data_IF_837623495179
#
_entry.id   IF_837623495179
#
_cell.length_a   1.000
_cell.length_b   1.000
_cell.length_c   1.000
_cell.angle_alpha   90.00
_cell.angle_beta   90.00
_cell.angle_gamma   90.00
#
_symmetry.space_group_name_H-M   'P 1'
#
loop_
_entity.id
_entity.type
_entity.pdbx_description
1 polymer ?
#
# COMPACT_ATOMS: atom_id res chain seq x y z
N UNK A 1 -29.89 -53.13 -40.38
CA UNK A 1 -30.34 -51.76 -41.10
C UNK A 1 -28.89 -50.96 -41.14
N UNK A 2 -28.63 -50.07 -41.94
CA UNK A 2 -27.36 -49.85 -42.84
C UNK A 2 -26.40 -49.39 -42.08
N UNK A 3 -25.20 -49.31 -41.55
CA UNK A 3 -24.08 -48.58 -41.28
C UNK A 3 -23.34 -47.68 -42.46
N UNK A 4 -23.38 -46.59 -41.62
CA UNK A 4 -22.52 -45.99 -42.34
C UNK A 4 -21.27 -45.20 -41.91
N UNK A 5 -20.15 -44.85 -42.97
CA UNK A 5 -18.46 -44.68 -43.12
C UNK A 5 -18.82 -43.63 -43.85
N UNK A 6 -17.23 -42.29 -43.47
CA UNK A 6 -16.81 -41.90 -44.30
C UNK A 6 -16.08 -40.71 -43.27
N UNK A 7 -14.63 -40.42 -43.30
CA UNK A 7 -13.53 -40.65 -44.87
C UNK A 7 -13.25 -39.90 -45.21
N UNK A 8 -11.97 -38.90 -45.34
CA UNK A 8 -11.69 -38.47 -46.34
C UNK A 8 -11.13 -36.88 -45.68
N UNK A 9 -9.53 -36.44 -45.60
CA UNK A 9 -8.11 -36.32 -46.85
C UNK A 9 -8.47 -34.98 -47.24
N UNK A 10 -7.12 -34.31 -47.40
CA UNK A 10 -6.88 -33.38 -48.13
C UNK A 10 -6.27 -32.23 -47.58
N UNK A 11 -4.83 -32.29 -47.16
CA UNK A 11 -3.86 -31.39 -48.51
C UNK A 11 -3.57 -30.23 -48.27
N UNK A 12 -2.41 -29.57 -47.94
CA UNK A 12 -1.06 -29.51 -48.50
C UNK A 12 -0.92 -28.08 -49.51
N UNK A 13 -0.20 -27.57 -48.72
CA UNK A 13 0.41 -26.36 -49.83
C UNK A 13 1.89 -25.77 -48.64
N UNK A 14 2.63 -25.23 -48.31
CA UNK A 14 3.98 -25.10 -48.87
C UNK A 14 4.74 -24.00 -49.98
N UNK A 15 5.82 -23.38 -50.30
CA UNK A 15 6.30 -21.96 -50.53
C UNK A 15 5.62 -20.80 -50.07
N UNK A 16 6.13 -19.88 -49.91
CA UNK A 16 7.67 -18.98 -50.25
C UNK A 16 7.56 -18.14 -50.01
N UNK A 17 9.07 -17.13 -49.77
CA UNK A 17 10.35 -17.22 -50.33
C UNK A 17 11.34 -16.03 -50.08
N UNK A 18 12.24 -16.75 -49.45
CA UNK A 18 13.50 -15.78 -49.73
C UNK A 18 13.83 -14.46 -50.44
N UNK A 19 15.16 -13.67 -49.78
CA UNK A 19 15.62 -12.40 -49.90
C UNK A 19 15.49 -11.80 -48.81
N UNK A 20 17.22 -10.41 -48.40
CA UNK A 20 18.42 -10.52 -49.39
C UNK A 20 19.00 -9.82 -48.51
N UNK A 21 20.44 -10.26 -48.98
CA UNK A 21 21.36 -10.06 -48.46
C UNK A 21 21.53 -8.57 -48.83
N UNK A 22 21.91 -7.48 -47.71
CA UNK A 22 23.31 -6.49 -47.98
C UNK A 22 23.81 -5.70 -47.44
N UNK A 23 25.37 -5.54 -47.45
CA UNK A 23 26.37 -5.39 -46.71
C UNK A 23 27.11 -3.59 -46.95
N UNK A 24 27.65 -3.58 -45.83
CA UNK A 24 28.66 -2.00 -45.98
C UNK A 24 27.79 -0.86 -44.99
N UNK A 25 28.41 0.23 -44.43
CA UNK A 25 29.77 0.64 -44.53
C UNK A 25 30.42 1.40 -43.42
N UNK A 26 31.76 1.13 -43.31
CA UNK A 26 32.39 2.17 -42.22
C UNK A 26 32.03 3.87 -42.77
N UNK A 27 32.08 4.45 -41.23
CA UNK A 27 32.65 5.85 -41.76
C UNK A 27 33.58 6.53 -40.31
N UNK A 28 34.61 6.43 -40.50
CA UNK A 28 35.43 6.73 -39.11
C UNK A 28 35.67 8.28 -39.40
N UNK A 29 35.71 9.51 -38.38
CA UNK A 29 36.29 10.53 -38.30
C UNK A 29 36.41 10.88 -37.42
N UNK A 30 38.01 10.93 -36.45
CA UNK A 30 38.35 11.38 -35.48
C UNK A 30 39.21 12.84 -35.68
N UNK A 31 38.74 13.63 -34.67
CA UNK A 31 39.26 14.64 -33.93
C UNK A 31 38.96 15.11 -32.50
N UNK A 32 39.49 15.29 -31.63
CA UNK A 32 40.71 15.41 -31.11
C UNK A 32 41.69 17.02 -31.16
N UNK A 33 41.24 17.51 -30.34
CA UNK A 33 42.28 18.84 -29.09
C UNK A 33 41.46 18.88 -28.06
N UNK A 34 42.75 18.68 -26.97
CA UNK A 34 43.80 19.68 -26.61
C UNK A 34 42.82 21.03 -26.43
N UNK A 35 43.02 21.67 -24.74
CA UNK A 35 44.37 22.10 -24.12
C UNK A 35 43.72 22.27 -23.10
N UNK A 36 44.51 23.06 -22.28
CA UNK A 36 44.84 22.98 -20.71
C UNK A 36 44.10 24.27 -19.89
N UNK A 37 44.00 24.23 -18.32
CA UNK A 37 43.78 25.16 -17.92
C UNK A 37 43.29 25.18 -16.21
N UNK A 38 44.53 25.45 -15.15
CA UNK A 38 44.02 25.38 -13.92
C UNK A 38 46.15 26.12 -13.65
N UNK A 39 45.86 26.36 -12.31
CA UNK A 39 44.83 27.38 -11.02
C UNK A 39 45.32 28.63 -10.48
N UNK A 40 44.40 28.91 -8.90
CA UNK A 40 45.07 29.93 -8.40
C UNK A 40 44.44 31.53 -8.42
N UNK A 41 44.32 32.39 -7.22
CA UNK A 41 44.26 31.93 -5.92
C UNK A 41 43.41 33.06 -5.12
N UNK A 42 42.97 33.04 -3.73
CA UNK A 42 41.65 33.42 -3.10
C UNK A 42 42.73 34.85 -2.99
N UNK A 43 41.59 35.74 -2.11
CA UNK A 43 41.74 36.17 -0.63
C UNK A 43 40.82 36.27 0.39
N UNK A 44 41.07 36.41 1.38
CA UNK A 44 40.04 36.09 2.62
C UNK A 44 38.98 37.54 2.84
N UNK A 45 37.73 36.87 3.68
CA UNK A 45 37.29 38.17 4.82
C UNK A 45 35.88 37.83 4.36
N UNK A 46 34.60 38.14 5.22
CA UNK A 46 34.69 38.23 6.82
C UNK A 46 33.03 37.49 7.64
N UNK A 47 33.97 37.67 8.85
CA UNK A 47 32.82 37.00 9.61
C UNK A 47 31.66 37.76 10.03
N UNK A 48 30.19 38.43 9.45
CA UNK A 48 29.23 38.80 10.29
C UNK A 48 27.84 37.97 10.67
N UNK A 49 27.55 38.26 11.33
CA UNK A 49 26.02 37.41 12.04
C UNK A 49 25.65 38.36 11.80
N UNK A 50 24.10 38.00 10.89
CA UNK A 50 22.81 38.25 11.32
C UNK A 50 22.00 37.36 11.22
N UNK A 51 21.00 37.51 11.87
CA UNK A 51 19.63 36.13 12.46
C UNK A 51 18.58 37.29 11.75
N UNK A 52 18.46 36.89 10.80
CA UNK A 52 16.97 37.10 10.36
C UNK A 52 16.03 35.14 10.44
N UNK A 53 14.85 36.03 11.04
CA UNK A 53 14.28 34.91 11.61
C UNK A 53 12.83 34.71 10.65
N UNK A 54 13.26 33.37 9.48
CA UNK A 54 12.18 32.74 8.88
C UNK A 54 11.85 31.96 8.82
N UNK A 55 10.26 32.44 9.54
CA UNK A 55 9.43 31.46 10.09
C UNK A 55 9.08 30.36 8.77
N UNK A 56 9.41 29.44 8.45
CA UNK A 56 9.19 28.21 7.23
C UNK A 56 9.23 27.05 7.59
N UNK A 57 8.12 26.05 7.95
CA UNK A 57 8.24 24.46 7.80
C UNK A 57 8.54 23.60 9.22
N UNK A 58 8.07 23.45 10.23
CA UNK A 58 8.11 22.52 11.01
C UNK A 58 7.04 21.48 10.55
N UNK A 59 7.06 21.03 9.37
CA UNK A 59 6.53 19.62 9.47
C UNK A 59 6.66 18.37 10.54
N UNK A 60 6.09 17.80 11.14
CA UNK A 60 6.25 17.02 12.01
C UNK A 60 6.63 15.88 12.04
N UNK A 61 7.88 16.00 11.26
CA UNK A 61 8.61 14.26 11.24
C UNK A 61 8.78 13.67 12.16
N UNK A 62 7.75 12.53 12.71
CA UNK A 62 7.98 11.88 13.22
C UNK A 62 8.70 11.01 12.98
N UNK A 63 10.01 11.20 13.25
CA UNK A 63 11.41 10.45 12.75
C UNK A 63 11.42 9.30 13.94
N UNK A 64 11.92 8.10 13.27
CA UNK A 64 11.93 7.07 14.25
C UNK A 64 13.05 7.33 15.45
N UNK A 65 13.38 8.22 16.09
CA UNK A 65 14.11 8.70 16.73
C UNK A 65 14.45 7.96 17.99
N UNK A 66 13.73 7.50 18.11
CA UNK A 66 13.51 6.14 19.52
C UNK A 66 14.67 4.91 18.93
N UNK A 67 14.80 4.59 18.13
CA UNK A 67 15.48 3.51 17.15
C UNK A 67 16.77 3.93 16.25
N UNK A 68 17.54 4.60 16.51
CA UNK A 68 19.00 4.82 15.68
C UNK A 68 18.90 4.24 14.40
N UNK A 69 19.66 2.92 14.97
CA UNK A 69 19.71 1.20 14.03
C UNK A 69 18.42 1.51 12.96
N UNK A 70 17.31 2.14 12.96
CA UNK A 70 16.08 2.00 11.84
C UNK A 70 16.46 2.91 11.13
N UNK A 71 16.59 4.08 11.46
CA UNK A 71 16.88 5.27 10.68
C UNK A 71 18.01 5.01 9.90
N UNK A 72 18.76 4.35 10.25
CA UNK A 72 20.48 3.94 9.21
C UNK A 72 20.21 3.15 8.25
N UNK A 73 19.13 2.53 8.50
CA UNK A 73 19.18 1.13 8.37
C UNK A 73 17.59 1.55 6.53
N UNK A 74 16.73 2.68 7.30
CA UNK A 74 15.65 3.08 5.94
C UNK A 74 16.42 4.64 5.13
N UNK A 75 17.97 5.28 5.84
CA UNK A 75 18.09 6.23 4.76
C UNK A 75 19.06 5.16 3.95
N UNK A 76 20.19 4.33 4.39
CA UNK A 76 20.59 3.11 3.40
C UNK A 76 19.98 2.99 2.32
N UNK A 77 18.61 2.42 2.66
CA UNK A 77 17.42 1.48 1.60
C UNK A 77 17.43 2.43 0.67
N UNK A 78 16.34 4.08 1.01
CA UNK A 78 16.07 5.09 0.47
C UNK A 78 16.98 5.30 -0.97
N UNK A 79 18.94 5.40 -0.11
CA UNK A 79 20.06 5.36 -0.91
C UNK A 79 20.16 4.47 -2.63
N UNK A 80 19.95 3.45 -1.51
CA UNK A 80 19.96 2.38 -2.75
C UNK A 80 18.70 1.94 -3.77
N UNK A 81 17.57 2.53 -3.24
CA UNK A 81 16.50 2.04 -3.73
C UNK A 81 16.24 3.88 -4.87
N UNK A 82 17.17 5.00 -4.93
CA UNK A 82 17.38 5.74 -5.80
C UNK A 82 18.27 5.56 -7.08
N UNK A 83 19.24 4.60 -6.58
CA UNK A 83 20.06 4.42 -7.48
C UNK A 83 19.60 3.58 -8.43
N UNK A 84 18.66 2.29 -7.98
CA UNK A 84 17.90 1.14 -8.65
C UNK A 84 17.43 1.78 -9.37
N UNK A 85 16.20 2.11 -9.19
CA UNK A 85 15.16 3.63 -9.57
C UNK A 85 15.59 3.77 -11.16
N UNK A 86 16.64 4.86 -10.94
CA UNK A 86 17.19 5.61 -11.93
C UNK A 86 18.05 4.55 -13.14
N UNK A 87 18.53 3.52 -12.37
CA UNK A 87 18.97 2.29 -13.04
C UNK A 87 17.94 1.36 -13.58
N UNK A 88 16.66 2.06 -13.44
CA UNK A 88 15.47 0.51 -14.46
C UNK A 88 15.51 -0.48 -13.66
N UNK A 89 16.59 -0.65 -12.35
CA UNK A 89 16.08 -2.71 -12.16
C UNK A 89 15.55 -2.51 -10.79
N UNK A 90 14.59 -2.65 -11.50
CA UNK A 90 13.20 -3.36 -10.63
C UNK A 90 13.67 -4.60 -10.00
N UNK A 91 14.52 -5.78 -9.80
CA UNK A 91 15.01 -6.84 -9.43
C UNK A 91 15.95 -6.35 -8.26
N UNK A 92 16.98 -4.74 -8.37
CA UNK A 92 17.73 -4.93 -7.27
C UNK A 92 17.15 -4.08 -6.29
N UNK A 93 15.60 -3.38 -6.68
CA UNK A 93 14.33 -2.56 -6.27
C UNK A 93 13.90 -3.59 -4.63
N UNK A 94 13.34 -4.94 -5.59
CA UNK A 94 12.62 -5.42 -4.40
C UNK A 94 13.41 -6.26 -3.90
N UNK A 95 15.16 -6.73 -4.12
CA UNK A 95 15.87 -7.11 -3.48
C UNK A 95 16.42 -6.63 -2.13
N UNK A 96 16.58 -4.95 -2.89
CA UNK A 96 17.28 -4.08 -1.55
C UNK A 96 15.49 -4.26 -0.25
N UNK A 97 14.05 -4.22 -0.54
CA UNK A 97 13.17 -4.35 -0.21
C UNK A 97 12.52 -4.94 0.84
N UNK A 98 12.60 -6.06 -0.22
CA UNK A 98 13.22 -7.77 0.86
C UNK A 98 14.11 -7.42 2.07
N UNK A 99 14.97 -7.14 1.72
CA UNK A 99 16.34 -7.49 2.89
C UNK A 99 16.15 -6.37 3.98
N UNK A 100 15.53 -5.46 3.80
CA UNK A 100 15.08 -4.31 5.15
C UNK A 100 13.77 -5.20 6.22
N UNK A 101 14.91 -5.73 6.93
CA UNK A 101 13.89 -6.49 8.44
C UNK A 101 12.81 -5.72 8.73
N UNK A 102 13.05 -4.34 9.15
CA UNK A 102 11.93 -3.46 9.48
C UNK A 102 10.41 -3.17 8.88
N UNK A 103 10.74 -3.91 7.67
CA UNK A 103 9.47 -3.56 6.54
C UNK A 103 8.67 -4.57 6.80
N UNK A 104 8.93 -5.49 7.96
CA UNK A 104 8.14 -7.13 7.70
C UNK A 104 6.97 -6.56 9.31
N UNK A 105 7.17 -5.83 9.73
CA UNK A 105 6.46 -5.37 10.95
C UNK A 105 6.67 -3.81 11.40
N UNK A 106 6.54 -3.03 10.35
CA UNK A 106 5.87 -1.77 10.87
C UNK A 106 4.86 -1.02 11.80
N UNK A 107 5.31 -0.45 13.03
CA UNK A 107 4.44 -0.09 14.23
C UNK A 107 3.62 1.63 12.71
N UNK A 108 2.06 1.73 13.06
CA UNK A 108 1.48 2.82 12.98
C UNK A 108 1.24 3.43 14.36
N UNK A 109 1.66 4.33 14.54
CA UNK A 109 0.70 5.46 15.50
C UNK A 109 -0.75 5.26 15.17
N UNK A 110 -2.02 5.23 15.93
CA UNK A 110 -2.98 5.74 15.86
C UNK A 110 -2.86 7.00 15.50
N UNK A 111 -3.75 7.25 14.40
CA UNK A 111 -3.98 8.64 14.46
C UNK A 111 -5.27 9.13 14.93
N UNK A 112 -5.71 10.30 15.24
CA UNK A 112 -7.47 10.87 15.55
C UNK A 112 -7.98 10.57 14.41
N UNK A 113 -9.25 9.94 14.23
CA UNK A 113 -9.65 9.95 13.45
C UNK A 113 -10.12 11.16 12.46
N UNK A 114 -10.27 11.23 10.55
CA UNK A 114 -10.81 12.41 10.04
C UNK A 114 -12.20 12.14 10.77
N UNK A 115 -12.73 13.88 10.79
CA UNK A 115 -13.89 14.14 11.17
C UNK A 115 -14.46 13.86 9.88
N UNK A 116 -15.07 12.69 9.63
CA UNK A 116 -16.19 11.93 8.99
C UNK A 116 -17.37 11.73 9.47
N UNK A 117 -18.41 12.06 8.45
CA UNK A 117 -19.83 11.81 8.68
C UNK A 117 -20.25 10.61 9.21
N UNK A 118 -20.67 9.92 10.46
CA UNK A 118 -21.38 8.79 10.67
C UNK A 118 -21.92 8.08 9.36
N UNK A 119 -22.90 8.68 9.04
CA UNK A 119 -23.62 7.97 7.84
C UNK A 119 -22.66 7.76 6.91
N UNK A 120 -21.95 8.84 6.48
CA UNK A 120 -20.77 8.23 5.35
C UNK A 120 -20.09 6.81 5.84
N UNK A 121 -19.42 6.87 6.85
CA UNK A 121 -18.51 6.08 7.51
C UNK A 121 -19.72 4.62 7.42
N UNK A 122 -20.75 4.41 7.88
CA UNK A 122 -21.39 3.48 7.83
C UNK A 122 -21.68 2.97 6.48
N UNK A 123 -22.16 3.79 5.66
CA UNK A 123 -22.43 3.34 4.16
C UNK A 123 -20.94 3.28 3.59
N UNK A 124 -19.92 3.71 4.14
CA UNK A 124 -18.73 2.75 3.44
C UNK A 124 -18.71 1.52 4.05
N UNK A 125 -18.82 1.05 5.29
CA UNK A 125 -18.63 -0.11 5.93
C UNK A 125 -19.81 -1.27 5.75
N UNK A 126 -20.85 -0.70 5.25
CA UNK A 126 -21.86 -1.80 4.89
C UNK A 126 -21.74 -2.35 3.51
N UNK A 127 -20.43 -1.98 3.00
CA UNK A 127 -20.29 -1.98 1.55
C UNK A 127 -19.01 -3.15 1.50
N UNK A 128 -18.48 -3.59 2.85
CA UNK A 128 -16.77 -3.92 3.32
C UNK A 128 -17.96 -5.77 3.25
N UNK A 129 -17.07 -6.54 2.71
CA UNK A 129 -16.64 -7.78 3.15
C UNK A 129 -16.10 -8.25 4.69
N UNK A 130 -16.82 -8.18 5.45
CA UNK A 130 -16.37 -8.64 6.71
C UNK A 130 -16.51 -10.22 7.24
N UNK A 131 -15.71 -10.80 8.40
CA UNK A 131 -15.36 -12.13 8.32
C UNK A 131 -15.19 -12.09 10.06
N UNK A 132 -16.62 -11.82 10.94
CA UNK A 132 -16.57 -12.40 12.28
C UNK A 132 -16.23 -13.17 12.99
N UNK A 133 -15.13 -13.43 13.90
CA UNK A 133 -14.78 -15.28 14.53
C UNK A 133 -15.06 -16.12 13.16
N UNK A 134 -14.20 -15.79 12.55
CA UNK A 134 -13.99 -16.91 11.09
C UNK A 134 -15.65 -16.86 10.12
N UNK A 135 -16.60 -16.51 10.85
CA UNK A 135 -17.94 -16.68 9.80
C UNK A 135 -18.32 -15.41 9.22
N UNK A 136 -18.74 -15.17 7.97
CA UNK A 136 -18.67 -14.52 6.88
C UNK A 136 -19.88 -13.60 7.43
N UNK A 137 -20.10 -12.03 7.67
CA UNK A 137 -21.10 -11.38 8.11
C UNK A 137 -20.97 -10.24 7.03
N UNK A 138 -22.22 -10.06 6.47
CA UNK A 138 -22.50 -8.78 6.16
C UNK A 138 -23.33 -7.64 6.42
N UNK A 139 -22.09 -6.97 6.28
CA UNK A 139 -22.90 -5.38 7.57
C UNK A 139 -24.91 -4.76 6.81
N UNK A 140 -25.11 -5.33 5.81
CA UNK A 140 -26.61 -4.94 5.12
C UNK A 140 -27.74 -4.97 5.88
N UNK A 141 -27.74 -5.16 7.48
CA UNK A 141 -28.69 -5.51 8.31
C UNK A 141 -28.41 -4.58 9.29
N UNK A 142 -27.76 -3.75 9.22
CA UNK A 142 -27.61 -2.76 10.50
C UNK A 142 -28.56 -0.93 9.93
N UNK A 143 -29.66 -1.85 10.09
CA UNK A 143 -30.68 -0.49 9.50
C UNK A 143 -32.23 -0.90 10.07
N UNK A 144 -32.66 -0.12 10.94
CA UNK A 144 -33.60 -0.27 11.26
C UNK A 144 -34.23 -1.55 11.80
N UNK A 145 -34.13 -2.04 12.60
CA UNK A 145 -34.85 -3.12 13.15
C UNK A 145 -34.90 -2.94 14.74
N UNK A 146 -36.33 -3.51 15.43
CA UNK A 146 -36.72 -2.75 16.67
C UNK A 146 -35.54 -3.48 18.07
N UNK A 147 -34.88 -4.04 17.51
CA UNK A 147 -34.45 -5.46 18.67
C UNK A 147 -32.98 -5.02 19.51
N UNK A 148 -32.78 -3.64 19.35
CA UNK A 148 -31.69 -3.19 19.94
C UNK A 148 -31.87 -3.70 21.84
N UNK A 149 -32.79 -4.04 22.53
CA UNK A 149 -32.89 -3.95 23.70
C UNK A 149 -32.38 -5.25 24.16
N UNK A 150 -32.29 -6.52 23.74
CA UNK A 150 -31.81 -7.78 24.12
C UNK A 150 -30.08 -7.78 23.93
N UNK A 151 -29.58 -7.53 23.06
CA UNK A 151 -28.09 -7.02 22.92
C UNK A 151 -27.35 -6.01 23.83
N UNK A 152 -28.37 -4.58 24.10
CA UNK A 152 -27.57 -3.89 25.06
C UNK A 152 -27.08 -4.89 26.39
N UNK A 153 -27.96 -5.44 26.91
CA UNK A 153 -27.83 -6.26 28.39
C UNK A 153 -26.29 -6.90 28.47
N UNK A 154 -26.40 -7.04 27.33
CA UNK A 154 -24.39 -7.85 27.36
C UNK A 154 -23.45 -7.07 27.29
N UNK A 155 -23.71 -5.49 26.71
CA UNK A 155 -22.50 -4.81 26.41
C UNK A 155 -22.74 -3.87 28.12
N UNK A 156 -24.01 -4.21 28.32
CA UNK A 156 -24.24 -3.62 29.97
C UNK A 156 -22.86 -3.63 31.49
N UNK A 157 -22.74 -5.42 30.93
CA UNK A 157 -21.94 -6.29 32.19
C UNK A 157 -21.00 -6.20 31.72
N UNK A 158 -20.28 -5.65 30.81
CA UNK A 158 -19.16 -5.65 30.59
C UNK A 158 -18.14 -4.43 31.58
N UNK A 159 -16.81 -4.11 31.52
CA UNK A 159 -16.04 -3.14 32.18
C UNK A 159 -15.69 -2.58 30.96
N UNK A 160 -16.49 -2.01 30.13
CA UNK A 160 -15.60 -1.08 29.06
C UNK A 160 -15.51 0.64 29.57
N UNK A 161 -14.28 0.91 29.72
CA UNK A 161 -14.38 2.39 30.07
C UNK A 161 -14.77 3.62 28.86
N UNK A 162 -14.57 2.84 27.78
CA UNK A 162 -15.34 3.94 26.83
C UNK A 162 -16.74 4.07 26.73
N UNK A 163 -17.56 5.17 26.70
CA UNK A 163 -19.06 5.18 26.02
C UNK A 163 -19.51 4.16 24.90
N UNK A 164 -20.37 3.50 24.84
CA UNK A 164 -21.11 2.48 23.34
C UNK A 164 -20.74 3.51 22.06
N UNK A 165 -21.36 5.12 22.33
CA UNK A 165 -21.16 5.87 20.56
C UNK A 165 -19.75 5.90 20.51
N UNK A 166 -19.24 6.29 21.54
CA UNK A 166 -17.35 6.13 21.12
C UNK A 166 -16.42 5.10 20.35
N UNK A 167 -16.93 3.68 21.08
CA UNK A 167 -16.44 2.49 21.03
C UNK A 167 -17.39 2.02 19.47
N UNK A 168 -18.50 2.62 19.18
CA UNK A 168 -19.11 2.28 17.69
C UNK A 168 -18.98 2.92 16.64
N UNK A 169 -18.03 4.41 17.32
CA UNK A 169 -17.77 5.16 15.94
C UNK A 169 -16.38 4.70 15.86
N UNK A 170 -15.21 4.85 16.95
CA UNK A 170 -13.64 4.10 16.51
C UNK A 170 -14.06 2.62 15.82
N UNK A 171 -14.64 1.81 16.01
CA UNK A 171 -14.70 0.87 15.55
C UNK A 171 -15.19 0.49 13.36
N UNK A 172 -16.22 1.63 13.85
CA UNK A 172 -16.27 1.91 12.66
C UNK A 172 -15.29 3.05 11.18
N UNK A 173 -14.31 3.83 12.10
CA UNK A 173 -13.21 4.28 11.67
C UNK A 173 -12.17 3.28 11.25
N UNK A 174 -11.86 2.16 12.27
CA UNK A 174 -11.33 0.71 11.65
C UNK A 174 -11.63 0.13 10.45
N UNK A 175 -13.11 -0.14 10.53
CA UNK A 175 -13.65 -1.18 9.26
C UNK A 175 -13.44 0.13 8.31
N UNK A 176 -13.62 0.98 7.92
CA UNK A 176 -13.47 2.26 7.45
C UNK A 176 -11.80 1.68 6.02
N UNK A 177 -12.00 0.90 5.11
CA UNK A 177 -10.88 1.03 4.47
C UNK A 177 -10.18 2.40 3.62
N UNK A 178 -10.89 3.52 3.55
CA UNK A 178 -10.72 4.62 3.33
C UNK A 178 -9.44 5.06 4.47
N UNK A 179 -9.80 5.32 5.59
CA UNK A 179 -9.48 5.73 6.72
C UNK A 179 -7.90 4.88 6.86
N UNK A 180 -8.56 3.47 7.24
CA UNK A 180 -7.40 2.07 7.19
C UNK A 180 -6.15 2.73 6.69
N UNK A 181 -7.09 2.82 5.02
CA UNK A 181 -5.88 2.82 4.02
C UNK A 181 -4.68 4.18 4.23
N UNK A 182 -5.70 5.32 4.49
CA UNK A 182 -4.98 6.58 4.36
C UNK A 182 -3.60 6.62 5.86
N UNK A 183 -4.00 5.80 7.09
CA UNK A 183 -3.21 5.19 7.77
C UNK A 183 -1.98 4.67 7.35
N UNK A 184 -2.11 3.43 6.47
CA UNK A 184 -1.11 2.48 6.02
C UNK A 184 -0.32 3.44 4.93
N UNK A 185 -1.37 4.37 4.50
CA UNK A 185 -0.34 5.17 3.38
C UNK A 185 0.50 6.21 4.17
N UNK A 186 0.20 7.46 4.78
CA UNK A 186 1.13 7.81 5.23
C UNK A 186 2.95 7.61 5.63
N UNK A 187 2.65 6.60 6.55
CA UNK A 187 3.61 5.56 7.11
C UNK A 187 4.48 5.15 5.98
N UNK A 188 3.63 4.04 4.89
CA UNK A 188 4.44 3.47 4.13
C UNK A 188 5.10 4.64 3.28
N UNK A 189 4.41 5.91 2.97
CA UNK A 189 5.04 7.15 1.81
C UNK A 189 6.05 7.37 2.59
N UNK A 190 6.16 7.89 3.54
CA UNK A 190 7.32 8.27 4.94
C UNK A 190 8.51 7.19 4.16
N UNK A 191 8.50 6.42 4.53
CA UNK A 191 9.15 5.49 4.05
C UNK A 191 10.15 4.67 2.48
N UNK A 192 8.88 4.72 1.95
CA UNK A 192 8.59 4.27 0.12
C UNK A 192 9.49 5.34 -0.40
N UNK A 193 8.22 6.24 0.09
CA UNK A 193 8.50 7.28 -0.76
C UNK A 193 9.95 8.03 -1.08
N UNK A 194 10.62 8.66 -2.43
CA UNK A 194 11.46 9.54 -2.39
C UNK A 194 11.49 10.61 -3.76
N UNK A 195 12.68 10.77 -4.27
CA UNK A 195 13.02 11.49 -5.35
C UNK A 195 11.72 11.00 -6.69
N UNK A 196 12.26 10.11 -6.76
CA UNK A 196 12.28 8.70 -7.65
C UNK A 196 10.95 7.87 -7.91
N UNK A 197 10.35 7.58 -6.59
CA UNK A 197 9.23 6.57 -6.58
C UNK A 197 8.05 7.39 -5.56
N UNK A 198 7.25 7.44 -6.12
CA UNK A 198 6.02 7.65 -5.45
C UNK A 198 5.27 6.66 -4.57
N UNK A 199 4.59 6.07 -3.83
CA UNK A 199 3.31 5.60 -3.65
C UNK A 199 2.18 5.88 -3.99
N UNK A 200 1.49 5.06 -4.05
CA UNK A 200 -0.33 5.39 -4.74
C UNK A 200 -0.87 4.42 -4.00
N UNK A 201 -2.32 4.32 -3.65
CA UNK A 201 -3.08 3.39 -3.48
C UNK A 201 -3.51 2.19 -4.28
N UNK A 202 -3.13 1.19 -5.12
CA UNK A 202 -3.43 0.28 -6.34
C UNK A 202 -4.99 0.23 -5.91
N UNK A 203 -5.37 0.15 -4.91
CA UNK A 203 -7.17 -0.16 -4.55
C UNK A 203 -7.91 0.66 -5.49
N UNK A 204 -7.64 1.90 -5.03
CA UNK A 204 -8.40 2.99 -5.90
C UNK A 204 -8.34 3.01 -7.60
N UNK A 205 -7.21 2.62 -7.83
CA UNK A 205 -7.19 2.78 -9.36
C UNK A 205 -8.67 1.40 -9.69
N UNK A 206 -8.61 0.29 -9.15
CA UNK A 206 -9.67 -0.26 -9.95
C UNK A 206 -11.36 0.28 -9.82
N UNK A 207 -11.39 1.14 -10.87
CA UNK A 207 -12.76 1.71 -11.41
C UNK A 207 -13.44 0.09 -11.75
N UNK A 208 -14.19 -0.81 -11.00
CA UNK A 208 -15.24 -1.79 -11.53
C UNK A 208 -14.92 -2.26 -12.84
N UNK A 209 -14.35 -2.64 -13.55
CA UNK A 209 -15.29 -3.05 -15.21
C UNK A 209 -16.47 -3.81 -15.03
N UNK A 210 -17.30 -3.14 -15.09
CA UNK A 210 -18.61 -3.46 -15.28
C UNK A 210 -18.66 -4.58 -16.45
N UNK A 211 -18.15 -5.52 -15.83
CA UNK A 211 -19.08 -7.03 -16.58
C UNK A 211 -20.53 -7.00 -16.24
N UNK A 212 -21.00 -6.83 -17.38
CA UNK A 212 -23.08 -7.00 -17.51
C UNK A 212 -22.44 -8.19 -17.53
N UNK A 213 -23.26 -8.81 -16.40
CA UNK A 213 -24.01 -10.14 -16.78
C UNK A 213 -23.78 -11.36 -15.77
N UNK A 214 -23.04 -11.11 -14.28
CA UNK A 214 -23.12 -11.87 -13.34
C UNK A 214 -23.71 -11.44 -11.86
N UNK A 215 -24.95 -11.51 -11.67
CA UNK A 215 -25.01 -11.38 -9.99
C UNK A 215 -24.50 -12.03 -9.10
N UNK A 216 -23.92 -11.26 -8.01
CA UNK A 216 -22.76 -11.62 -6.81
C UNK A 216 -21.09 -11.58 -7.65
N UNK A 217 -20.92 -10.07 -7.65
CA UNK A 217 -20.01 -9.02 -7.70
C UNK A 217 -19.35 -9.45 -6.23
N UNK A 218 -18.67 -10.29 -5.79
CA UNK A 218 -17.41 -10.93 -4.82
C UNK A 218 -16.42 -9.58 -5.07
N UNK A 219 -16.18 -9.02 -4.35
CA UNK A 219 -14.87 -7.97 -4.21
C UNK A 219 -13.41 -8.75 -4.22
N UNK A 220 -12.65 -8.23 -5.60
CA UNK A 220 -11.43 -8.55 -5.57
C UNK A 220 -10.77 -8.57 -4.45
N UNK A 221 -10.70 -7.62 -3.19
CA UNK A 221 -10.22 -7.17 -2.35
C UNK A 221 -10.86 -8.26 -0.88
N UNK A 222 -9.58 -8.95 -0.57
CA UNK A 222 -10.03 -9.97 0.54
C UNK A 222 -10.83 -9.42 1.67
N UNK A 223 -11.71 -10.01 2.40
CA UNK A 223 -12.21 -9.37 3.38
C UNK A 223 -11.56 -8.63 4.75
N UNK A 224 -12.15 -8.15 5.47
CA UNK A 224 -11.78 -7.67 6.55
C UNK A 224 -11.86 -8.88 7.99
N UNK A 225 -11.08 -9.33 8.51
CA UNK A 225 -11.14 -10.37 9.42
C UNK A 225 -10.88 -9.73 10.77
N UNK A 226 -12.37 -10.02 11.80
CA UNK A 226 -12.83 -9.40 12.70
C UNK A 226 -12.60 -10.14 13.82
N UNK A 227 -11.81 -10.51 14.94
CA UNK A 227 -12.06 -11.65 16.01
C UNK A 227 -11.98 -10.55 17.90
N UNK A 228 -13.39 -10.93 18.17
CA UNK A 228 -13.97 -10.13 18.85
C UNK A 228 -13.76 -11.67 20.22
N UNK A 229 -13.14 -11.43 21.83
CA UNK A 229 -13.22 -12.43 22.34
C UNK A 229 -12.98 -11.78 24.12
N UNK A 230 -13.23 -12.54 24.67
CA UNK A 230 -13.21 -12.03 26.21
C UNK A 230 -12.13 -12.59 26.84
N UNK A 231 -11.03 -11.57 26.88
CA UNK A 231 -9.96 -12.57 27.84
C UNK A 231 -9.88 -11.73 29.53
N UNK A 232 -9.78 -12.64 30.16
CA UNK A 232 -9.35 -11.81 32.13
C UNK A 232 -10.25 -11.08 32.10
N UNK A 233 -11.73 -10.85 32.05
CA UNK A 233 -12.73 -10.23 32.12
C UNK A 233 -12.92 -8.40 30.78
N UNK A 234 -12.04 -8.54 30.60
CA UNK A 234 -11.65 -7.24 29.26
C UNK A 234 -12.55 -8.22 28.12
N UNK A 235 -12.75 -7.45 27.39
CA UNK A 235 -12.96 -7.36 25.61
C UNK A 235 -12.04 -7.15 25.11
N UNK A 236 -11.46 -7.85 23.95
CA UNK A 236 -10.44 -7.71 22.95
C UNK A 236 -10.73 -7.65 21.65
N UNK A 237 -10.30 -6.63 20.60
CA UNK A 237 -10.77 -7.24 19.38
C UNK A 237 -9.22 -7.14 18.35
N UNK A 238 -9.28 -8.35 17.45
CA UNK A 238 -8.14 -8.44 16.54
C UNK A 238 -8.61 -8.00 15.43
N UNK A 239 -8.45 -7.06 14.50
CA UNK A 239 -8.64 -6.57 13.07
C UNK A 239 -8.03 -6.76 12.49
N UNK A 240 -7.77 -7.30 11.30
CA UNK A 240 -6.93 -8.01 10.52
C UNK A 240 -7.63 -7.30 8.83
N UNK A 241 -6.81 -6.20 7.90
CA UNK A 241 -7.52 -5.56 6.78
C UNK A 241 -6.18 -5.61 5.99
N UNK A 242 -6.43 -6.10 4.60
CA UNK A 242 -5.56 -6.16 3.27
C UNK A 242 -5.71 -4.97 2.76
N UNK A 243 -4.51 -4.56 2.25
CA UNK A 243 -5.13 -2.97 1.17
C UNK A 243 -3.90 -3.41 0.25
N UNK A 244 -4.10 -2.95 -1.15
CA UNK A 244 -3.46 -2.73 -1.59
C UNK A 244 -2.46 -1.29 -2.76
N UNK A 245 -1.13 -1.35 -2.58
CA UNK A 245 -0.44 -0.34 -2.70
C UNK A 245 0.25 -0.52 -4.38
N UNK A 246 0.25 0.46 -4.53
CA UNK A 246 1.60 0.66 -6.08
C UNK A 246 2.48 1.48 -5.87
N UNK A 247 4.13 1.01 -6.07
CA UNK A 247 5.45 1.54 -6.21
C UNK A 247 5.29 2.15 -7.51
N UNK A 248 5.49 3.50 -8.25
CA UNK A 248 5.11 4.09 -9.31
C UNK A 248 6.57 5.12 -9.82
N UNK A 249 7.16 4.62 -10.74
CA UNK A 249 8.67 5.51 -10.92
C UNK A 249 8.02 6.98 -11.22
N UNK A 250 8.39 8.19 -11.06
CA UNK A 250 7.55 9.12 -11.33
C UNK A 250 7.34 9.46 -12.63
N UNK A 251 8.43 9.26 -13.31
CA UNK A 251 8.60 9.34 -14.98
C UNK A 251 7.51 8.38 -15.49
N UNK A 252 6.46 7.08 -14.97
CA UNK A 252 5.99 6.62 -15.53
C UNK A 252 4.47 6.87 -14.55
N UNK A 253 3.74 7.13 -13.71
CA UNK A 253 2.76 7.86 -13.20
C UNK A 253 1.87 8.04 -14.00
N UNK A 254 2.12 8.59 -15.32
CA UNK A 254 1.08 9.22 -16.50
C UNK A 254 0.43 7.95 -16.83
N UNK A 255 1.32 6.17 -16.75
CA UNK A 255 0.91 4.74 -17.03
C UNK A 255 -0.61 4.62 -16.91
N UNK A 256 -0.42 5.04 -15.17
CA UNK A 256 -1.59 4.31 -14.03
C UNK A 256 -1.44 2.79 -14.20
N UNK A 257 -0.33 2.52 -14.07
CA UNK A 257 0.38 1.27 -13.84
C UNK A 257 1.46 1.07 -12.62
N UNK A 258 1.46 0.38 -11.69
CA UNK A 258 2.55 0.36 -10.95
C UNK A 258 3.41 -0.28 -11.51
N UNK A 259 4.76 0.19 -11.28
CA UNK A 259 6.09 -0.68 -11.11
C UNK A 259 6.16 -1.93 -10.44
N UNK A 260 5.89 -2.06 -9.16
CA UNK A 260 5.93 -2.50 -8.21
C UNK A 260 4.23 -2.41 -7.69
N UNK A 261 3.79 -3.30 -7.75
CA UNK A 261 2.57 -3.53 -6.69
C UNK A 261 2.67 -4.65 -5.61
N UNK A 262 2.50 -4.11 -4.17
CA UNK A 262 2.14 -4.38 -3.19
C UNK A 262 0.91 -4.74 -2.51
N UNK A 263 0.92 -5.94 -1.15
CA UNK A 263 -0.25 -6.04 -0.32
C UNK A 263 0.05 -5.47 0.77
N UNK A 264 -0.80 -5.09 1.57
CA UNK A 264 -0.01 -4.68 2.90
C UNK A 264 -1.48 -5.28 3.88
N UNK A 265 -0.75 -6.09 5.06
CA UNK A 265 -1.33 -6.23 5.82
C UNK A 265 -1.44 -5.36 7.33
N UNK A 266 -2.54 -4.83 7.50
CA UNK A 266 -2.67 -3.70 8.37
C UNK A 266 -3.34 -4.87 9.80
N UNK A 267 -2.37 -5.02 10.98
CA UNK A 267 -2.82 -6.05 12.18
C UNK A 267 -3.17 -5.04 13.10
N UNK A 268 -4.52 -5.55 13.83
CA UNK A 268 -4.64 -4.26 14.71
C UNK A 268 -5.13 -5.17 15.71
N UNK A 269 -5.01 -4.75 17.02
CA UNK A 269 -5.03 -5.29 18.42
C UNK A 269 -5.58 -3.99 19.20
N UNK A 270 -7.03 -4.69 20.39
CA UNK A 270 -7.52 -3.17 20.96
C UNK A 270 -8.37 -3.65 21.91
N UNK A 271 -8.24 -3.61 23.25
CA UNK A 271 -8.57 -3.88 24.52
C UNK A 271 -9.60 -2.69 24.68
N UNK A 272 -10.92 -2.94 24.39
CA UNK A 272 -12.13 -1.64 24.80
C UNK A 272 -12.09 -1.68 25.96
N UNK A 273 -11.94 -2.29 27.18
CA UNK A 273 -12.18 -2.23 28.25
C UNK A 273 -10.73 -0.59 28.58
N UNK A 274 -10.21 -0.84 28.19
CA UNK A 274 -8.76 -0.02 28.76
C UNK A 274 -8.25 1.16 27.75
N UNK A 275 -8.88 0.93 26.30
CA UNK A 275 -8.77 1.88 25.27
C UNK A 275 -7.49 1.89 24.44
N UNK A 276 -6.59 0.39 25.10
CA UNK A 276 -5.37 0.14 24.70
C UNK A 276 -5.43 -0.68 23.47
N UNK A 277 -4.54 0.51 22.76
CA UNK A 277 -4.42 -0.40 21.01
C UNK A 277 -2.54 -0.19 20.84
N UNK A 278 -2.52 -1.46 19.58
CA UNK A 278 -1.72 -1.70 18.85
C UNK A 278 -1.77 -2.63 17.56
N UNK A 279 -1.15 -1.35 16.71
CA UNK A 279 -1.19 -1.66 15.04
C UNK A 279 -0.07 -1.77 14.35
N UNK A 280 0.30 -2.65 13.46
CA UNK A 280 1.14 -2.47 12.73
C UNK A 280 1.17 -3.12 11.32
N UNK A 281 1.84 -3.36 10.18
CA UNK A 281 1.53 -3.36 8.85
C UNK A 281 2.77 -4.39 8.89
N UNK A 282 2.39 -5.41 7.88
CA UNK A 282 3.02 -6.45 7.44
C UNK A 282 3.03 -6.01 5.69
N UNK A 283 4.31 -5.87 4.85
CA UNK A 283 4.18 -5.75 3.64
C UNK A 283 4.68 -7.16 2.97
N UNK A 284 3.66 -7.39 1.79
CA UNK A 284 3.85 -8.34 0.98
C UNK A 284 4.41 -8.41 -0.26
N UNK A 285 5.69 -8.17 -0.18
CA UNK A 285 6.37 -8.15 -1.44
C UNK A 285 6.23 -8.91 -2.61
N UNK A 286 5.75 -8.69 -4.11
CA UNK A 286 6.38 -9.71 -4.87
C UNK A 286 6.98 -10.42 -5.35
N UNK A 287 6.92 -11.84 -6.33
CA UNK A 287 8.27 -12.55 -6.47
C UNK A 287 8.81 -11.63 -7.46
N UNK A 288 10.62 -12.03 -7.32
CA UNK A 288 11.47 -11.30 -8.61
C UNK A 288 11.29 -12.07 -9.98
N UNK A 289 10.82 -13.05 -10.46
CA UNK A 289 10.74 -13.69 -11.15
C UNK A 289 9.19 -13.90 -12.46
N UNK A 290 8.22 -13.24 -11.73
CA UNK A 290 7.19 -12.34 -12.61
C UNK A 290 7.34 -11.00 -12.96
#
# INVERSE_FOLDING_TARGET
MVARTSSGRGARNSSGSAGVISSGRLVSTSSKDRNHGKPQPQPLSTVVNNSSNTNSGAESATSFSHYPKIDNAILTMKSALGRFTRANDRRMVLRTLKEVKYLKALPIDPRPPPMVDLEELELEVAKESLVLNGQAFHPSVIGVGNDASANASMISSLAVTLSPDTLYYDLLCRLARTITSSDCYAKLNEILGSHELNLMNASAERKPKIKKGKPGFVSDTPPIEINIFEEGGNIHAHIVTTLGFGLYRKLDVNTGRPWIKMQVELNERMNFSSGSQVRHITIHWPDMYV
#
